data_IF_997164002569
#
_entry.id   IF_997164002569
#
_cell.length_a   1.000
_cell.length_b   1.000
_cell.length_c   1.000
_cell.angle_alpha   90.00
_cell.angle_beta   90.00
_cell.angle_gamma   90.00
#
_symmetry.space_group_name_H-M   'P 1'
#
loop_
_entity.id
_entity.type
_entity.pdbx_description
1 polymer ?
#
# COMPACT_ATOMS: atom_id res chain seq x y z
N UNK A 1 -20.16 -9.71 -4.80
CA UNK A 1 -19.83 -8.66 -4.81
C UNK A 1 -17.95 -9.44 -4.79
N UNK A 2 -16.94 -9.44 -5.95
CA UNK A 2 -15.98 -9.53 -5.33
C UNK A 2 -15.23 -8.83 -4.31
N UNK A 3 -14.44 -9.47 -3.28
CA UNK A 3 -13.87 -9.16 -2.58
C UNK A 3 -12.20 -9.05 -2.70
N UNK A 4 -11.64 -8.15 -3.02
CA UNK A 4 -9.88 -8.14 -2.72
C UNK A 4 -9.22 -7.33 -1.55
N UNK A 5 -8.27 -8.44 -0.92
CA UNK A 5 -7.53 -7.97 0.25
C UNK A 5 -5.94 -7.39 -0.19
N UNK A 6 -5.45 -6.27 -0.15
CA UNK A 6 -4.57 -6.10 -0.67
C UNK A 6 -4.01 -6.00 0.78
N UNK A 7 -2.34 -6.21 0.76
CA UNK A 7 -1.19 -6.28 2.34
C UNK A 7 0.05 -5.60 1.54
N UNK A 8 -0.19 -4.56 2.38
CA UNK A 8 1.67 -3.52 2.28
C UNK A 8 1.28 -3.04 4.16
N UNK A 9 2.98 -3.40 4.63
CA UNK A 9 2.63 -3.06 6.18
C UNK A 9 3.64 -2.03 6.40
N UNK A 10 4.10 -1.90 5.62
CA UNK A 10 5.50 -0.97 5.53
C UNK A 10 6.77 -1.05 4.11
N UNK A 11 7.24 0.44 4.28
CA UNK A 11 7.74 1.84 4.76
C UNK A 11 6.69 2.39 4.32
N UNK A 12 6.49 3.48 5.08
CA UNK A 12 5.47 4.96 4.90
C UNK A 12 5.63 5.30 3.19
N UNK A 13 6.77 5.41 2.48
CA UNK A 13 6.62 5.78 1.57
C UNK A 13 6.23 4.54 0.29
N UNK A 14 6.58 3.53 0.60
CA UNK A 14 5.62 2.09 0.28
C UNK A 14 4.24 1.89 -0.38
N UNK A 15 3.70 2.16 1.15
CA UNK A 15 2.34 2.40 1.66
C UNK A 15 1.86 3.26 0.91
N UNK A 16 2.16 4.51 1.34
CA UNK A 16 1.94 5.63 0.21
C UNK A 16 1.89 5.08 -1.26
N UNK A 17 2.84 4.70 -1.73
CA UNK A 17 2.90 4.39 -3.38
C UNK A 17 1.90 3.77 -3.82
N UNK A 18 1.54 2.84 -2.51
CA UNK A 18 0.22 1.81 -2.70
C UNK A 18 -1.05 2.57 -3.36
N UNK A 19 -1.57 3.39 -3.05
CA UNK A 19 -3.01 4.46 -2.86
C UNK A 19 -3.05 4.86 -4.66
N UNK A 20 -1.96 5.54 -5.13
CA UNK A 20 -2.64 5.70 -7.02
C UNK A 20 -3.06 4.24 -7.48
N UNK A 21 -2.63 3.40 -6.81
CA UNK A 21 -2.90 2.01 -8.15
C UNK A 21 -4.09 1.48 -6.93
N UNK A 22 -4.37 1.12 -5.61
CA UNK A 22 -5.77 1.13 -4.95
C UNK A 22 -6.96 1.84 -5.42
N UNK A 23 -6.50 3.96 -5.94
CA UNK A 23 -7.43 4.36 -6.44
C UNK A 23 -8.22 4.41 -8.02
N UNK A 24 -6.75 3.82 -8.73
CA UNK A 24 -7.25 3.69 -9.95
C UNK A 24 -7.78 2.39 -10.20
N UNK A 25 -7.31 1.19 -9.31
CA UNK A 25 -8.34 -0.40 -9.59
C UNK A 25 -9.81 -0.15 -9.02
N UNK A 26 -10.00 0.59 -7.93
CA UNK A 26 -11.33 1.36 -7.61
C UNK A 26 -12.09 1.95 -8.29
N UNK A 27 -11.42 2.52 -8.91
CA UNK A 27 -12.59 3.63 -10.29
C UNK A 27 -12.50 2.57 -11.43
N UNK A 28 -11.72 1.94 -11.91
CA UNK A 28 -11.85 1.13 -13.04
C UNK A 28 -13.05 -0.14 -12.49
N UNK A 29 -13.22 -0.43 -11.29
CA UNK A 29 -13.69 -1.62 -10.66
C UNK A 29 -14.90 -1.21 -9.41
N UNK A 30 -15.76 -0.83 -9.77
CA UNK A 30 -16.63 -0.11 -8.77
C UNK A 30 -17.50 -0.81 -8.20
N UNK A 31 -17.67 -2.37 -8.87
CA UNK A 31 -18.36 -3.42 -8.24
C UNK A 31 -17.19 -4.19 -7.21
N UNK A 32 -16.16 -4.26 -6.91
CA UNK A 32 -15.01 -4.55 -6.26
C UNK A 32 -14.79 -3.99 -4.78
N UNK A 33 -14.92 -4.84 -3.81
CA UNK A 33 -14.68 -4.61 -2.42
C UNK A 33 -13.36 -4.72 -2.38
N UNK A 34 -12.82 -3.49 -2.21
CA UNK A 34 -11.18 -3.45 -1.92
C UNK A 34 -10.88 -3.39 -0.47
N UNK A 35 -10.40 -4.28 0.34
CA UNK A 35 -10.00 -3.64 1.58
C UNK A 35 -8.21 -3.90 1.68
N UNK A 36 -7.68 -2.69 2.55
CA UNK A 36 -6.45 -2.59 2.00
C UNK A 36 -5.90 -3.14 3.60
N UNK A 37 -4.75 -3.68 3.32
CA UNK A 37 -4.14 -4.01 5.29
C UNK A 37 -2.85 -3.30 5.37
N UNK A 38 -2.81 -2.98 6.36
CA UNK A 38 -1.60 -2.06 6.88
C UNK A 38 -1.50 -2.14 8.13
N UNK A 39 -0.48 -1.12 8.93
CA UNK A 39 -0.62 -1.20 10.06
C UNK A 39 -1.14 0.12 10.21
N UNK A 40 -2.17 0.28 11.44
CA UNK A 40 -2.88 0.86 11.94
C UNK A 40 -2.48 2.74 11.57
N UNK A 41 -1.42 2.73 12.22
CA UNK A 41 -0.53 4.05 11.91
C UNK A 41 -0.64 5.33 10.72
N UNK A 42 -0.78 4.28 9.40
CA UNK A 42 -1.07 4.25 8.33
C UNK A 42 -2.85 4.85 7.51
N UNK A 43 -3.49 4.22 8.25
CA UNK A 43 -5.04 4.77 8.48
C UNK A 43 -5.28 6.02 7.78
N UNK A 44 -4.53 6.76 7.87
CA UNK A 44 -4.80 8.62 7.54
C UNK A 44 -4.58 8.95 6.22
N UNK A 45 -3.52 8.21 5.96
CA UNK A 45 -3.01 8.03 3.99
C UNK A 45 -4.21 7.27 3.08
N UNK A 46 -5.12 6.72 3.37
CA UNK A 46 -6.06 5.89 2.62
C UNK A 46 -7.65 6.49 2.93
N UNK A 47 -7.53 7.68 3.52
CA UNK A 47 -8.78 9.00 3.50
C UNK A 47 -9.10 9.25 2.06
N UNK A 48 -9.89 10.12 1.90
CA UNK A 48 -10.60 10.32 0.44
C UNK A 48 -10.41 9.09 -0.61
N UNK A 49 -10.36 8.17 -0.67
CA UNK A 49 -10.31 7.32 -1.45
C UNK A 49 -11.88 6.91 -1.61
N UNK A 50 -11.75 6.38 -2.67
CA UNK A 50 -13.63 6.00 -3.35
C UNK A 50 -14.03 5.00 -2.37
N UNK A 51 -15.65 5.05 -2.23
CA UNK A 51 -16.24 4.15 -1.47
C UNK A 51 -16.18 3.06 -0.65
N UNK A 52 -15.86 1.93 -2.33
CA UNK A 52 -15.95 0.64 -2.58
C UNK A 52 -14.21 0.10 -1.56
N UNK A 53 -13.22 1.12 -1.01
CA UNK A 53 -12.00 1.06 -0.58
C UNK A 53 -12.32 1.03 1.16
N UNK A 54 -11.81 -0.34 1.91
CA UNK A 54 -11.72 -0.08 2.90
C UNK A 54 -10.41 -0.53 3.70
N UNK A 55 -10.21 0.08 4.81
CA UNK A 55 -9.34 0.02 5.57
C UNK A 55 -9.16 -1.20 6.76
N UNK A 56 -8.01 -1.66 6.52
CA UNK A 56 -7.86 -2.69 7.78
C UNK A 56 -6.93 -2.54 8.60
N UNK A 57 -6.18 -1.61 9.67
CA UNK A 57 -5.63 -1.59 10.48
C UNK A 57 -5.13 -3.14 11.59
N UNK A 58 -3.94 -3.36 10.76
CA UNK A 58 -2.62 -4.54 11.79
C UNK A 58 -2.03 -3.82 13.27
N UNK A 59 -2.07 -4.34 14.04
CA UNK A 59 -1.49 -4.19 15.67
C UNK A 59 -0.22 -5.17 15.57
N UNK A 60 0.82 -4.79 15.02
CA UNK A 60 2.10 -5.67 14.60
C UNK A 60 3.50 -6.08 15.90
N UNK A 61 3.04 -4.83 16.82
CA UNK A 61 3.77 -4.50 17.59
C UNK A 61 2.91 -5.50 18.84
N UNK A 62 1.60 -5.40 18.89
CA UNK A 62 0.65 -5.64 20.48
C UNK A 62 -0.10 -6.93 19.80
N UNK A 63 -1.02 -6.67 19.64
CA UNK A 63 -2.36 -8.12 19.43
C UNK A 63 -1.86 -9.08 18.03
N UNK A 64 -1.46 -8.71 16.84
CA UNK A 64 -0.59 -9.26 15.51
C UNK A 64 0.57 -9.52 15.47
N UNK A 65 1.24 -9.83 17.06
CA UNK A 65 2.85 -9.89 16.72
C UNK A 65 3.36 -11.73 17.15
N UNK A 66 4.08 -11.82 16.58
CA UNK A 66 4.62 -12.95 16.48
C UNK A 66 3.83 -14.00 15.15
N UNK A 67 3.71 -15.34 15.62
CA UNK A 67 3.18 -16.18 14.60
C UNK A 67 2.01 -16.17 14.93
N UNK A 68 1.63 -16.81 16.64
CA UNK A 68 0.58 -16.45 17.29
C UNK A 68 -0.67 -15.33 17.00
N UNK A 69 0.23 -13.90 17.04
CA UNK A 69 -0.46 -12.82 16.70
C UNK A 69 -0.95 -13.15 14.93
N UNK A 70 -0.13 -13.50 13.97
CA UNK A 70 -0.30 -13.76 12.76
C UNK A 70 -1.43 -14.48 11.89
N UNK A 71 -1.39 -15.67 13.46
CA UNK A 71 -3.11 -16.28 13.30
C UNK A 71 -4.05 -15.44 13.96
N UNK A 72 -4.01 -14.95 14.33
CA UNK A 72 -5.55 -14.17 14.86
C UNK A 72 -5.48 -13.34 13.77
N UNK A 73 -5.02 -12.60 13.31
CA UNK A 73 -4.60 -11.41 12.00
C UNK A 73 -5.74 -12.51 11.38
N UNK A 74 -5.25 -13.60 10.26
CA UNK A 74 -5.47 -14.52 9.64
C UNK A 74 -6.98 -14.69 9.73
N UNK A 75 -7.72 -15.27 10.90
CA UNK A 75 -8.92 -15.66 11.51
C UNK A 75 -9.59 -14.83 11.21
N UNK A 76 -9.47 -13.45 11.60
CA UNK A 76 -9.84 -12.39 11.82
C UNK A 76 -10.21 -11.42 10.28
N UNK A 77 -9.06 -12.02 9.10
CA UNK A 77 -9.14 -11.65 7.75
C UNK A 77 -10.60 -12.90 7.21
N UNK A 78 -10.04 -13.93 7.62
CA UNK A 78 -10.97 -15.18 6.77
C UNK A 78 -12.76 -14.65 7.03
N UNK A 79 -12.52 -14.44 8.25
CA UNK A 79 -14.09 -13.89 8.89
C UNK A 79 -14.59 -13.01 7.69
N UNK A 80 -13.96 -12.28 7.11
CA UNK A 80 -14.40 -11.52 6.07
C UNK A 80 -14.47 -11.87 4.74
N UNK A 81 -14.27 -12.81 4.08
CA UNK A 81 -14.79 -13.82 3.23
C UNK A 81 -13.99 -13.20 1.97
N UNK A 82 -12.71 -13.17 1.37
CA UNK A 82 -12.32 -12.51 0.71
C UNK A 82 -11.90 -13.77 -0.79
N UNK A 83 -12.44 -13.51 -1.82
CA UNK A 83 -11.82 -14.26 -2.87
C UNK A 83 -10.51 -14.14 -3.47
N UNK A 84 -10.02 -13.04 -3.38
CA UNK A 84 -8.19 -12.68 -3.74
C UNK A 84 -7.99 -12.03 -3.26
N UNK A 85 -6.59 -12.34 -2.63
CA UNK A 85 -5.42 -11.85 -1.83
C UNK A 85 -3.90 -11.22 -2.82
N UNK A 86 -3.87 -9.81 -2.68
CA UNK A 86 -2.87 -9.57 -3.58
C UNK A 86 -1.61 -8.77 -2.52
N UNK A 87 -0.58 -9.49 -2.49
CA UNK A 87 0.75 -9.15 -1.54
C UNK A 87 1.50 -7.94 -2.14
N UNK A 88 1.48 -7.35 -2.00
CA UNK A 88 2.52 -5.75 -2.33
C UNK A 88 3.53 -6.02 -1.18
N UNK A 89 4.00 -6.69 -0.51
CA UNK A 89 5.06 -6.60 0.47
C UNK A 89 5.92 -7.50 0.80
N UNK A 90 5.32 -9.10 0.05
CA UNK A 90 6.29 -10.11 0.47
C UNK A 90 7.91 -10.25 0.64
N UNK A 91 6.87 -10.42 2.22
CA UNK A 91 7.92 -10.72 3.19
C UNK A 91 7.28 -11.58 4.04
N UNK A 92 8.14 -12.44 4.96
CA UNK A 92 8.14 -12.86 5.86
C UNK A 92 6.66 -13.48 6.57
N UNK A 93 5.80 -11.90 7.12
CA UNK A 93 4.64 -12.14 7.92
C UNK A 93 3.72 -12.25 6.70
N UNK A 94 3.92 -11.52 5.65
CA UNK A 94 3.00 -11.62 4.76
C UNK A 94 2.85 -12.94 3.82
N UNK A 95 3.85 -13.50 3.79
CA UNK A 95 4.01 -14.67 3.16
C UNK A 95 3.38 -15.90 4.17
N UNK A 96 3.33 -15.94 5.45
CA UNK A 96 2.77 -16.69 6.34
C UNK A 96 1.03 -16.50 6.26
N UNK A 97 0.66 -15.16 5.71
CA UNK A 97 -0.60 -14.93 5.32
C UNK A 97 -1.34 -15.56 4.31
N UNK A 98 -0.07 -15.24 3.58
CA UNK A 98 -0.66 -15.54 1.43
C UNK A 98 -0.88 -17.23 1.59
N UNK A 99 0.20 -17.89 2.15
CA UNK A 99 -0.20 -19.43 2.49
C UNK A 99 -1.46 -19.74 3.21
N UNK A 100 -1.31 -19.37 3.93
CA UNK A 100 -2.88 -19.74 5.19
C UNK A 100 -4.16 -19.57 3.67
N UNK A 101 -4.04 -18.29 2.79
CA UNK A 101 -5.02 -18.00 1.88
C UNK A 101 -4.94 -18.97 0.64
N UNK A 102 -4.00 -19.45 0.29
CA UNK A 102 -3.51 -20.48 -0.17
C UNK A 102 -4.22 -21.94 -0.11
N UNK A 103 -3.85 -22.28 1.14
CA UNK A 103 -4.75 -23.55 1.92
C UNK A 103 -5.73 -23.45 2.02
N UNK A 104 -6.37 -22.42 1.87
CA UNK A 104 -7.79 -21.88 2.30
C UNK A 104 -8.14 -21.85 0.84
N UNK A 105 -7.62 -22.18 -0.15
CA UNK A 105 -8.39 -22.30 -1.97
C UNK A 105 -8.30 -20.92 -2.32
N UNK A 106 -8.07 -20.08 -2.23
CA UNK A 106 -8.10 -18.47 -2.07
C UNK A 106 -6.89 -18.08 -2.87
N UNK A 107 -6.99 -17.66 -4.11
CA UNK A 107 -6.17 -16.89 -5.56
C UNK A 107 -5.23 -15.72 -4.73
N UNK A 108 -4.15 -16.08 -4.80
CA UNK A 108 -3.04 -15.21 -4.25
C UNK A 108 -1.78 -14.77 -4.98
N UNK A 109 -1.97 -13.52 -5.52
CA UNK A 109 -0.68 -12.87 -5.83
C UNK A 109 0.45 -12.12 -5.23
N UNK A 110 1.90 -12.18 -5.43
CA UNK A 110 2.66 -11.64 -4.75
C UNK A 110 3.38 -10.75 -5.23
N UNK A 111 3.89 -9.56 -5.14
CA UNK A 111 4.85 -8.31 -5.77
C UNK A 111 6.20 -9.30 -6.09
N UNK A 112 7.02 -9.23 -7.51
CA UNK A 112 8.14 -9.50 -7.92
C UNK A 112 9.31 -8.06 -7.70
N UNK A 113 9.70 -8.27 -6.60
CA UNK A 113 10.74 -7.09 -5.95
C UNK A 113 12.15 -7.03 -7.12
N UNK A 114 12.17 -7.29 -8.07
CA UNK A 114 13.03 -7.45 -9.43
C UNK A 114 14.57 -7.36 -8.82
N UNK A 115 14.80 -8.54 -7.93
CA UNK A 115 16.02 -8.44 -7.24
C UNK A 115 17.20 -9.00 -8.18
N UNK A 116 16.89 -9.56 -9.30
CA UNK A 116 17.84 -10.08 -10.45
C UNK A 116 18.14 -8.69 -11.02
N UNK A 117 17.00 -7.89 -11.65
CA UNK A 117 17.38 -6.62 -12.22
C UNK A 117 18.09 -5.54 -11.22
N UNK A 118 18.42 -5.42 -9.95
CA UNK A 118 18.86 -4.54 -9.56
C UNK A 118 20.37 -5.08 -9.01
N UNK A 119 20.59 -6.45 -8.83
CA UNK A 119 21.42 -6.55 -8.71
C UNK A 119 22.76 -6.54 -10.42
N UNK A 120 22.20 -6.89 -11.39
CA UNK A 120 22.46 -6.75 -12.57
C UNK A 120 23.22 -4.96 -12.73
N UNK A 121 22.58 -3.81 -12.20
CA UNK A 121 22.50 -2.97 -12.02
C UNK A 121 23.86 -2.52 -11.03
N UNK A 122 23.88 -2.96 -10.14
CA UNK A 122 25.52 -2.72 -9.24
C UNK A 122 26.26 -3.87 -9.10
N UNK A 123 26.04 -4.89 -10.06
CA UNK A 123 27.63 -5.54 -10.80
C UNK A 123 28.90 -4.74 -10.91
N UNK A 124 29.90 -4.68 -10.53
CA UNK A 124 31.01 -3.93 -10.67
C UNK A 124 31.62 -4.52 -12.29
N UNK A 125 31.23 -5.66 -12.54
CA UNK A 125 31.97 -6.09 -14.21
C UNK A 125 30.32 -6.68 -14.72
N UNK A 126 30.37 -6.29 -15.86
CA UNK A 126 28.92 -6.28 -17.11
C UNK A 126 27.98 -5.92 -16.56
N UNK A 127 28.23 -4.94 -16.05
CA UNK A 127 27.12 -3.66 -15.56
C UNK A 127 25.68 -4.14 -16.47
N UNK A 128 24.39 -4.35 -16.26
CA UNK A 128 23.41 -3.51 -17.31
C UNK A 128 22.90 -2.76 -16.51
N UNK A 129 23.00 -1.66 -17.80
CA UNK A 129 22.20 -0.13 -17.20
C UNK A 129 20.49 -0.36 -17.80
N UNK A 130 19.40 -0.74 -17.37
CA UNK A 130 18.37 -1.16 -18.08
C UNK A 130 17.32 -0.42 -16.88
N UNK A 131 16.59 0.56 -17.38
CA UNK A 131 15.46 0.80 -16.29
C UNK A 131 14.52 -0.45 -15.99
N UNK A 132 14.43 -0.19 -14.41
CA UNK A 132 13.70 -0.79 -13.78
C UNK A 132 11.82 -0.62 -13.92
N UNK A 133 11.34 -1.38 -13.97
CA UNK A 133 9.65 -1.33 -13.11
C UNK A 133 9.91 -0.20 -12.34
N UNK A 134 8.85 0.78 -12.26
CA UNK A 134 8.49 1.54 -11.34
C UNK A 134 7.95 0.68 -9.80
N UNK A 135 7.29 0.94 -8.97
CA UNK A 135 6.70 0.63 -7.88
C UNK A 135 5.39 0.36 -8.20
N UNK A 136 4.84 1.28 -8.55
CA UNK A 136 3.41 1.47 -8.82
C UNK A 136 3.09 -0.08 -10.25
N UNK A 137 3.87 -0.14 -11.42
CA UNK A 137 3.67 -0.99 -12.03
C UNK A 137 3.82 -2.18 -11.55
N UNK A 138 4.62 -2.53 -10.84
CA UNK A 138 4.71 -3.91 -9.91
C UNK A 138 3.72 -4.16 -9.09
N UNK A 139 2.91 -3.48 -8.45
CA UNK A 139 1.50 -3.41 -7.99
C UNK A 139 0.68 -3.51 -8.91
N UNK A 140 0.38 -2.82 -10.30
CA UNK A 140 -0.40 -3.59 -11.49
C UNK A 140 -0.08 -4.99 -11.65
N UNK A 141 1.10 -5.31 -11.83
CA UNK A 141 1.35 -6.42 -12.22
C UNK A 141 0.96 -7.71 -11.44
N UNK A 142 0.59 -7.14 -9.88
CA UNK A 142 0.13 -8.05 -9.12
C UNK A 142 -1.38 -8.04 -9.23
N UNK A 143 -2.15 -7.53 -9.47
CA UNK A 143 -3.74 -7.13 -9.63
C UNK A 143 -3.76 -7.52 -11.36
N UNK A 144 -2.95 -7.56 -12.29
CA UNK A 144 -2.99 -8.26 -13.95
C UNK A 144 -3.03 -9.75 -13.30
N UNK A 145 -2.22 -10.28 -12.13
CA UNK A 145 -2.17 -11.60 -12.01
C UNK A 145 -3.30 -12.23 -11.31
N UNK A 146 -4.24 -11.67 -10.85
CA UNK A 146 -5.49 -12.04 -10.28
C UNK A 146 -6.55 -11.23 -10.86
N UNK A 147 -6.56 -11.26 -11.91
CA UNK A 147 -7.51 -10.79 -13.18
C UNK A 147 -8.14 -9.26 -13.18
N UNK A 148 -7.28 -8.27 -12.50
CA UNK A 148 -7.47 -7.04 -12.30
C UNK A 148 -6.88 -6.12 -13.43
N UNK A 149 -6.16 -6.04 -14.07
CA UNK A 149 -5.34 -4.96 -14.95
C UNK A 149 -5.71 -3.60 -14.87
N UNK A 150 -4.95 -3.09 -14.65
CA UNK A 150 -5.09 -1.20 -13.65
C UNK A 150 -4.91 -0.87 -14.86
N UNK A 151 -5.13 0.66 -15.45
CA UNK A 151 -4.22 1.55 -16.01
C UNK A 151 -4.27 2.38 -14.76
N UNK A 152 -3.18 3.05 -14.90
CA UNK A 152 -2.98 4.13 -13.81
C UNK A 152 -3.45 5.54 -14.26
N UNK A 153 -4.23 5.66 -13.31
CA UNK A 153 -4.95 7.35 -13.84
C UNK A 153 -5.27 8.07 -12.37
N UNK A 154 -4.31 8.84 -11.80
CA UNK A 154 -3.93 8.89 -10.39
C UNK A 154 -3.49 10.04 -10.42
N UNK A 155 -4.10 11.11 -10.37
CA UNK A 155 -4.12 12.77 -9.58
C UNK A 155 -3.87 13.20 -8.64
N UNK A 156 -4.80 13.04 -8.01
CA UNK A 156 -4.75 13.46 -5.96
C UNK A 156 -5.89 12.60 -5.27
N UNK A 157 -5.40 12.29 -3.94
CA UNK A 157 -6.51 12.26 -3.11
C UNK A 157 -7.34 12.91 -3.15
N UNK A 158 -7.18 14.29 -2.91
CA UNK A 158 -7.64 15.26 -2.35
C UNK A 158 -8.79 16.02 -3.73
N UNK A 159 -8.57 15.10 -5.20
CA UNK A 159 -9.26 15.89 -6.27
C UNK A 159 -9.25 17.39 -6.16
N UNK A 160 -10.36 17.81 -6.80
CA UNK A 160 -10.21 19.26 -7.19
C UNK A 160 -9.92 20.27 -5.60
N UNK A 161 -10.21 19.49 -4.50
CA UNK A 161 -10.09 20.28 -3.17
C UNK A 161 -8.51 20.74 -3.13
N UNK A 162 -8.90 21.76 -2.32
CA UNK A 162 -7.25 22.73 -1.77
C UNK A 162 -6.68 22.21 -0.65
N UNK A 163 -5.60 21.91 -0.02
CA UNK A 163 -5.66 21.86 1.50
C UNK A 163 -6.27 23.08 2.17
N UNK A 164 -6.25 23.06 3.49
CA UNK A 164 -6.58 23.49 4.13
C UNK A 164 -5.57 24.24 5.30
N UNK A 165 -5.36 25.80 4.97
CA UNK A 165 -3.84 26.40 5.39
C UNK A 165 -4.36 26.51 7.04
N UNK A 166 -5.37 26.51 7.05
CA UNK A 166 -5.90 26.99 8.39
C UNK A 166 -5.50 25.68 9.80
N UNK A 167 -5.50 24.42 9.28
CA UNK A 167 -4.91 23.36 10.05
C UNK A 167 -3.32 23.23 10.29
N UNK A 168 -2.44 24.02 9.57
CA UNK A 168 -1.32 24.67 9.87
C UNK A 168 -0.74 25.10 10.73
N UNK A 169 -1.91 26.28 10.12
CA UNK A 169 -1.63 28.38 10.55
C UNK A 169 -1.35 28.55 11.78
N UNK A 170 -1.62 27.22 12.78
CA UNK A 170 -1.22 27.66 14.29
C UNK A 170 0.17 27.13 14.74
N UNK A 171 0.83 26.37 13.77
CA UNK A 171 2.03 25.81 13.96
C UNK A 171 3.16 27.27 13.16
N UNK A 172 2.20 27.38 11.92
CA UNK A 172 3.29 28.35 10.86
C UNK A 172 3.19 29.90 10.93
N UNK A 173 1.81 30.01 11.68
CA UNK A 173 1.19 31.85 11.83
C UNK A 173 1.00 31.82 10.49
N UNK A 174 0.14 32.91 10.36
CA UNK A 174 -1.08 33.80 9.13
C UNK A 174 -0.20 33.24 8.32
N UNK A 175 -0.84 33.00 7.21
CA UNK A 175 -0.41 32.98 5.45
C UNK A 175 -0.19 34.75 5.53
N UNK A 176 0.53 35.38 5.35
CA UNK A 176 0.62 36.86 4.64
C UNK A 176 0.97 36.82 2.71
N UNK A 177 1.08 37.59 2.64
CA UNK A 177 1.25 37.67 0.69
C UNK A 177 2.73 37.21 0.69
N UNK A 178 3.51 36.01 0.99
CA UNK A 178 4.93 35.60 0.84
C UNK A 178 4.06 34.41 0.41
N UNK A 179 5.48 33.97 -0.79
CA UNK A 179 5.20 32.15 -1.15
C UNK A 179 6.04 31.72 -0.03
N UNK A 180 5.18 30.52 0.37
CA UNK A 180 5.34 29.11 1.15
C UNK A 180 6.17 28.19 0.50
N UNK A 181 6.92 27.49 0.97
CA UNK A 181 7.62 26.27 0.84
C UNK A 181 7.79 25.33 2.04
N UNK A 182 7.06 24.40 1.76
CA UNK A 182 7.31 23.28 2.93
C UNK A 182 8.41 22.31 2.43
N UNK A 183 9.10 22.21 3.19
CA UNK A 183 10.18 20.84 3.05
C UNK A 183 10.07 19.78 4.16
N UNK A 184 10.15 18.43 3.51
CA UNK A 184 9.96 17.06 4.09
C UNK A 184 11.05 17.02 4.32
N UNK A 185 12.43 16.80 5.12
CA UNK A 185 13.71 16.88 5.17
C UNK A 185 14.14 15.32 4.96
N UNK A 186 12.77 14.15 6.28
CA UNK A 186 13.11 13.01 6.45
C UNK A 186 11.73 12.61 7.37
N UNK A 187 11.34 11.42 6.71
CA UNK A 187 10.42 10.54 7.95
C UNK A 187 10.79 9.53 8.89
N UNK A 188 12.51 9.38 8.40
CA UNK A 188 13.04 8.11 9.30
C UNK A 188 13.49 8.90 10.97
N UNK A 189 13.65 10.24 11.39
CA UNK A 189 13.27 10.88 12.47
C UNK A 189 12.36 11.22 13.26
N UNK A 190 11.43 11.37 12.32
CA UNK A 190 9.98 11.56 12.75
C UNK A 190 9.16 10.67 13.68
N UNK A 191 10.08 9.49 14.19
CA UNK A 191 9.65 8.25 14.90
C UNK A 191 10.34 7.90 16.12
N UNK A 192 11.44 9.13 16.51
CA UNK A 192 12.16 8.75 17.95
C UNK A 192 11.38 10.14 18.91
N UNK A 193 11.12 9.75 19.70
CA UNK A 193 10.39 10.67 21.33
C UNK A 193 12.54 11.21 21.54
#
# INVERSE_FOLDING_TARGET
MARILIIRFSALGDVAMTIPVVHSLAVQYPQLEITVLSRAVWQPLFQGLPANVSFIGADLTGKHKGLWGLNTLYSELKAKSFDYVADFHHVLRTKYLCLRFRLANIPVASIYKGRVGKEKLVRRRHKVLENQKSSFRRYADVLEKLGFPVLLNFSSIYGDEKGNFAEIEPVTGAKDNLKWIGIALSLIHISEP
#
